data_IF_390287327679
#
_entry.id   IF_390287327679
#
_cell.length_a   1.000
_cell.length_b   1.000
_cell.length_c   1.000
_cell.angle_alpha   90.00
_cell.angle_beta   90.00
_cell.angle_gamma   90.00
#
_symmetry.space_group_name_H-M   'P 1'
#
loop_
_entity.id
_entity.type
_entity.pdbx_description
1 polymer ?
#
# COMPACT_ATOMS: atom_id res chain seq x y z
N UNK A 1 -16.63 6.38 -32.25
CA UNK A 1 -15.42 5.10 -32.05
C UNK A 1 -14.71 5.57 -30.45
N UNK A 2 -15.50 4.98 -29.10
CA UNK A 2 -14.79 5.32 -28.46
C UNK A 2 -14.00 5.05 -28.18
N UNK A 3 -12.52 5.27 -27.71
CA UNK A 3 -11.55 4.61 -27.77
C UNK A 3 -11.57 5.57 -26.28
N UNK A 4 -11.41 4.38 -24.99
CA UNK A 4 -11.07 5.06 -23.57
C UNK A 4 -9.31 4.65 -23.57
N UNK A 5 -8.73 6.17 -24.14
CA UNK A 5 -7.16 6.03 -23.87
C UNK A 5 -6.99 6.13 -22.34
N UNK A 6 -6.66 4.90 -21.67
CA UNK A 6 -5.88 5.39 -20.33
C UNK A 6 -4.48 5.34 -20.51
N UNK A 7 -4.15 6.52 -20.70
CA UNK A 7 -2.44 6.69 -20.32
C UNK A 7 -1.78 6.55 -18.97
N UNK A 8 -3.02 6.52 -17.60
CA UNK A 8 -2.63 6.51 -16.77
C UNK A 8 -1.75 5.23 -15.90
N UNK A 9 -1.62 4.21 -16.75
CA UNK A 9 -0.84 2.76 -16.40
C UNK A 9 -0.81 2.42 -17.74
N UNK A 10 0.12 2.38 -18.04
CA UNK A 10 0.35 1.16 -19.52
C UNK A 10 0.91 -0.68 -19.21
N UNK A 11 1.09 -0.69 -17.94
CA UNK A 11 1.82 -1.55 -17.67
C UNK A 11 1.32 -1.88 -15.93
N UNK A 12 0.68 -3.25 -15.71
CA UNK A 12 0.19 -3.64 -14.19
C UNK A 12 0.67 -5.10 -13.79
N UNK A 13 1.94 -4.98 -12.99
CA UNK A 13 2.14 -6.63 -13.05
C UNK A 13 1.62 -6.80 -11.75
N UNK A 14 0.89 -8.00 -12.03
CA UNK A 14 0.13 -9.16 -11.59
C UNK A 14 1.07 -10.31 -10.68
N UNK A 15 1.20 -10.38 -9.39
CA UNK A 15 2.02 -11.34 -8.70
C UNK A 15 1.06 -12.17 -8.12
N UNK A 16 0.97 -13.43 -7.93
CA UNK A 16 0.42 -14.47 -7.04
C UNK A 16 1.08 -15.65 -6.56
N UNK A 17 0.66 -15.88 -5.21
CA UNK A 17 1.65 -16.84 -4.39
C UNK A 17 2.33 -18.10 -4.87
N UNK A 18 2.34 -18.05 -6.24
CA UNK A 18 2.87 -19.20 -7.05
C UNK A 18 2.62 -20.69 -6.49
N UNK A 19 1.28 -20.76 -5.71
CA UNK A 19 1.11 -21.98 -5.19
C UNK A 19 -0.07 -22.58 -6.25
N UNK A 20 -1.07 -21.90 -6.44
CA UNK A 20 -2.42 -22.62 -7.25
C UNK A 20 -3.16 -21.41 -7.67
N UNK A 21 -3.62 -20.85 -8.70
CA UNK A 21 -4.41 -19.65 -9.25
C UNK A 21 -5.19 -19.13 -7.90
N UNK A 22 -5.62 -19.55 -6.94
CA UNK A 22 -6.52 -18.76 -5.94
C UNK A 22 -5.86 -18.67 -4.62
N UNK A 23 -4.47 -19.56 -4.71
CA UNK A 23 -3.78 -19.46 -3.34
C UNK A 23 -3.54 -17.65 -2.74
N UNK A 24 -4.50 -17.20 -1.68
CA UNK A 24 -3.70 -16.23 -0.82
C UNK A 24 -2.36 -16.23 -0.73
N UNK A 25 -1.95 -15.41 0.06
CA UNK A 25 -0.52 -14.58 0.61
C UNK A 25 -0.80 -14.71 2.01
N UNK A 26 0.21 -15.67 2.87
CA UNK A 26 0.60 -15.50 4.08
C UNK A 26 0.02 -13.97 4.69
N UNK A 27 -0.47 -13.30 5.80
CA UNK A 27 -0.96 -12.26 6.11
C UNK A 27 0.58 -11.95 6.38
N UNK A 28 1.92 -12.31 6.97
CA UNK A 28 3.18 -11.64 7.52
C UNK A 28 4.05 -11.31 5.89
N UNK A 29 3.93 -11.88 4.87
CA UNK A 29 4.50 -11.63 3.67
C UNK A 29 4.03 -10.61 3.46
N UNK A 30 3.06 -10.11 3.05
CA UNK A 30 2.11 -8.64 2.82
C UNK A 30 2.22 -7.86 3.46
N UNK A 31 2.51 -8.20 5.03
CA UNK A 31 2.80 -6.56 5.78
C UNK A 31 4.50 -6.69 5.79
N UNK A 32 5.06 -7.45 5.54
CA UNK A 32 6.94 -7.61 5.16
C UNK A 32 6.66 -6.89 4.23
N UNK A 33 5.89 -6.78 3.39
CA UNK A 33 6.01 -6.67 1.36
C UNK A 33 5.92 -4.89 1.71
N UNK A 34 4.61 -4.76 2.18
CA UNK A 34 4.05 -3.23 2.83
C UNK A 34 4.69 -1.98 3.17
N UNK A 35 6.16 -2.71 4.52
CA UNK A 35 6.97 -2.33 4.77
C UNK A 35 8.30 -1.93 4.29
N UNK A 36 8.56 -2.88 3.29
CA UNK A 36 9.76 -2.28 2.18
C UNK A 36 9.11 -1.45 1.39
N UNK A 37 8.00 -1.49 0.52
CA UNK A 37 7.97 -0.40 -0.53
C UNK A 37 7.37 0.74 0.04
N UNK A 38 7.00 0.83 1.74
CA UNK A 38 6.96 2.14 2.03
C UNK A 38 8.12 2.72 2.45
N UNK A 39 9.25 1.60 2.73
CA UNK A 39 10.65 2.72 3.03
C UNK A 39 11.49 2.69 2.03
N UNK A 40 11.33 1.83 0.78
CA UNK A 40 12.09 1.88 -0.33
C UNK A 40 11.48 2.55 -1.38
N UNK A 41 9.97 2.85 -1.66
CA UNK A 41 9.36 4.03 -2.03
C UNK A 41 10.35 5.02 -3.19
N UNK A 42 10.92 5.85 -2.13
CA UNK A 42 12.10 6.67 -2.81
C UNK A 42 13.02 6.23 -3.62
N UNK A 43 13.38 5.24 -3.88
CA UNK A 43 14.53 4.36 -4.22
C UNK A 43 13.88 3.55 -5.38
N UNK A 44 12.29 3.36 -5.80
CA UNK A 44 11.81 2.85 -6.20
C UNK A 44 11.65 4.05 -7.15
N UNK A 45 10.83 5.39 -6.81
CA UNK A 45 10.91 6.05 -7.31
C UNK A 45 11.98 6.75 -8.14
N UNK A 46 13.16 6.52 -7.65
CA UNK A 46 14.11 7.54 -8.37
C UNK A 46 14.86 6.43 -9.35
N UNK A 47 14.69 4.71 -9.48
CA UNK A 47 15.19 4.14 -10.61
C UNK A 47 14.09 4.37 -11.78
N UNK A 48 12.75 4.36 -11.28
CA UNK A 48 11.44 4.64 -12.93
C UNK A 48 11.71 6.07 -12.80
N UNK A 49 12.50 6.78 -12.50
CA UNK A 49 12.55 8.20 -13.00
C UNK A 49 10.92 8.96 -12.46
N UNK A 50 10.19 8.99 -11.88
CA UNK A 50 8.70 9.38 -11.79
C UNK A 50 8.81 10.85 -11.70
N UNK A 51 9.89 11.15 -10.91
CA UNK A 51 9.88 12.45 -11.05
C UNK A 51 10.09 13.25 -12.47
N UNK A 52 10.81 13.20 -13.04
CA UNK A 52 11.08 13.48 -14.56
C UNK A 52 9.99 13.97 -15.40
N UNK A 53 8.27 13.10 -15.14
CA UNK A 53 7.94 12.99 -16.24
C UNK A 53 6.91 14.72 -15.59
N UNK A 54 6.80 15.69 -16.08
CA UNK A 54 5.83 16.88 -16.10
C UNK A 54 4.72 16.22 -16.15
N UNK A 55 3.77 17.09 -14.93
CA UNK A 55 2.08 16.01 -15.30
C UNK A 55 1.69 17.20 -16.53
N UNK A 56 0.97 16.27 -17.54
CA UNK A 56 0.21 17.31 -18.61
C UNK A 56 -0.79 18.02 -18.08
N UNK A 57 -1.35 18.95 -18.44
CA UNK A 57 -2.90 19.80 -17.79
C UNK A 57 -3.78 19.33 -18.23
N UNK A 58 -4.04 18.63 -19.54
CA UNK A 58 -5.01 17.73 -19.88
C UNK A 58 -4.98 16.31 -19.23
N UNK A 59 -3.95 16.08 -18.84
CA UNK A 59 -3.82 14.18 -18.85
C UNK A 59 -2.58 14.36 -17.01
N UNK A 60 -3.47 14.70 -16.06
CA UNK A 60 -2.67 14.73 -14.78
C UNK A 60 -2.05 12.91 -13.80
N UNK A 61 -1.28 13.28 -12.82
CA UNK A 61 -0.81 11.99 -12.66
C UNK A 61 -1.99 11.76 -11.78
N UNK A 62 -2.66 10.58 -12.17
CA UNK A 62 -3.94 9.76 -11.48
C UNK A 62 -3.72 8.59 -10.49
N UNK A 63 -2.21 8.21 -10.01
CA UNK A 63 -1.92 7.11 -8.73
C UNK A 63 -1.51 8.20 -8.20
N UNK A 64 -1.96 7.50 -6.75
CA UNK A 64 -1.61 7.81 -5.70
C UNK A 64 -0.44 6.60 -5.04
N UNK A 65 0.49 7.68 -4.39
CA UNK A 65 1.64 6.97 -3.41
C UNK A 65 1.52 6.95 -2.23
N UNK A 66 1.58 5.85 -1.65
CA UNK A 66 1.87 6.38 -0.20
C UNK A 66 2.23 7.02 0.76
N UNK A 67 3.74 7.13 0.40
CA UNK A 67 4.42 8.42 0.69
C UNK A 67 4.33 10.37 0.68
N UNK A 68 3.30 10.29 -0.56
CA UNK A 68 2.67 11.48 -0.98
C UNK A 68 1.53 11.74 -1.19
N UNK A 69 0.55 10.87 -1.05
CA UNK A 69 -0.75 11.29 -0.57
C UNK A 69 -0.91 11.17 1.12
N UNK A 70 -2.21 12.25 1.51
CA UNK A 70 -2.70 12.55 2.71
C UNK A 70 -3.63 11.38 2.68
N UNK A 71 -3.85 10.79 2.36
CA UNK A 71 -5.36 9.66 2.19
C UNK A 71 -4.51 8.08 2.88
N UNK A 72 -3.15 7.98 3.01
CA UNK A 72 -2.46 7.61 3.55
C UNK A 72 -1.55 7.45 4.77
N UNK A 73 -1.77 8.34 5.71
CA UNK A 73 -1.36 8.91 6.83
C UNK A 73 -2.60 8.66 7.38
N UNK A 74 -2.47 8.20 9.13
CA UNK A 74 -2.87 7.98 9.88
C UNK A 74 -2.95 9.04 10.68
N UNK A 75 -4.40 9.22 10.97
CA UNK A 75 -4.59 10.43 11.58
C UNK A 75 -3.36 11.15 13.02
N UNK A 76 -3.24 10.13 13.73
CA UNK A 76 -2.09 10.02 14.60
C UNK A 76 -0.73 10.24 14.50
N UNK A 77 -0.25 10.42 13.16
CA UNK A 77 1.10 10.57 12.28
C UNK A 77 0.97 12.26 11.65
N UNK A 78 2.27 13.06 12.15
CA UNK A 78 2.51 14.57 11.45
C UNK A 78 2.46 13.72 9.93
N UNK A 79 2.25 15.18 9.11
CA UNK A 79 2.27 14.74 7.81
C UNK A 79 3.29 14.75 7.26
N UNK A 80 4.43 15.17 7.70
CA UNK A 80 5.64 15.15 7.89
C UNK A 80 6.29 13.48 8.47
N UNK A 81 5.56 12.45 8.07
CA UNK A 81 6.59 11.28 8.90
C UNK A 81 7.47 10.62 7.96
N UNK A 82 8.75 10.73 8.50
CA UNK A 82 9.88 9.24 8.17
C UNK A 82 8.96 8.31 7.67
N UNK A 83 9.64 6.98 6.22
CA UNK A 83 9.14 6.32 6.04
C UNK A 83 9.04 5.24 6.76
N UNK A 84 10.03 4.80 7.68
CA UNK A 84 10.49 3.61 8.84
C UNK A 84 9.14 4.02 9.83
N UNK A 85 9.09 5.53 10.16
CA UNK A 85 8.04 5.59 11.43
C UNK A 85 6.29 5.18 10.40
N UNK A 86 6.60 5.48 9.17
CA UNK A 86 5.21 4.81 9.06
C UNK A 86 4.90 3.46 8.51
N UNK A 87 5.97 2.67 8.18
CA UNK A 87 6.36 1.41 8.37
C UNK A 87 6.29 0.89 9.79
N UNK A 88 6.85 1.37 10.80
CA UNK A 88 6.93 1.04 12.20
C UNK A 88 5.31 0.81 12.77
N UNK A 89 4.60 2.36 12.36
CA UNK A 89 2.90 2.14 12.56
C UNK A 89 1.99 1.10 12.22
N UNK A 90 2.39 0.84 10.72
CA UNK A 90 1.61 0.27 9.99
C UNK A 90 1.88 -1.38 10.71
N UNK A 91 3.18 -1.82 11.01
CA UNK A 91 3.40 -2.97 11.96
C UNK A 91 2.44 -3.25 13.49
N UNK A 92 2.40 -1.94 13.96
CA UNK A 92 2.01 -1.87 15.26
C UNK A 92 0.44 -1.38 15.28
N UNK A 93 -0.45 -1.15 14.51
CA UNK A 93 -1.59 -0.82 14.01
C UNK A 93 -2.46 -1.49 13.36
N UNK A 94 -1.96 -2.60 12.35
CA UNK A 94 -2.75 -3.13 11.12
C UNK A 94 -2.83 -5.00 11.97
N UNK A 95 -3.60 -5.37 12.57
CA UNK A 95 -3.77 -6.79 13.43
C UNK A 95 -3.64 -7.56 12.26
N UNK A 96 -4.32 -7.88 10.83
CA UNK A 96 -4.97 -8.52 10.45
C UNK A 96 -4.57 -8.07 8.62
N UNK A 97 -5.19 -8.95 7.91
CA UNK A 97 -5.10 -8.50 6.08
C UNK A 97 -5.46 -7.62 5.73
N UNK A 98 -6.94 -7.34 6.40
CA UNK A 98 -7.86 -6.24 6.09
C UNK A 98 -7.63 -4.76 6.56
N UNK A 99 -6.88 -4.73 7.58
CA UNK A 99 -6.27 -3.87 8.40
C UNK A 99 -5.37 -3.05 7.33
N UNK A 100 -4.54 -4.30 6.90
CA UNK A 100 -3.40 -3.42 6.29
C UNK A 100 -3.40 -3.14 4.83
N UNK A 101 -4.90 -3.86 4.31
CA UNK A 101 -4.90 -3.69 2.86
C UNK A 101 -5.69 -2.04 3.14
N UNK A 102 -6.80 -2.01 3.90
CA UNK A 102 -7.49 -0.75 4.43
C UNK A 102 -6.17 0.42 4.47
N UNK A 103 -4.92 0.38 5.44
CA UNK A 103 -4.10 1.64 5.11
C UNK A 103 -3.40 1.21 3.53
N UNK A 104 -3.09 0.51 2.81
CA UNK A 104 -2.32 0.59 1.76
C UNK A 104 -3.24 1.11 0.32
N UNK A 105 -4.65 0.81 0.89
CA UNK A 105 -5.39 0.95 -0.22
C UNK A 105 -6.45 1.97 0.28
N UNK A 106 -6.41 2.84 0.98
CA UNK A 106 -7.40 3.84 2.08
C UNK A 106 -8.76 3.97 1.03
N UNK A 107 -9.67 4.14 1.63
CA UNK A 107 -11.01 4.57 0.59
C UNK A 107 -10.89 6.05 0.20
N UNK A 108 -11.29 6.65 -0.83
CA UNK A 108 -10.79 7.79 -1.38
C UNK A 108 -12.54 8.49 -1.05
N UNK A 109 -12.56 9.70 -0.82
CA UNK A 109 -13.40 10.28 -1.12
C UNK A 109 -14.18 10.23 -2.25
N UNK A 110 -15.55 9.90 -2.45
CA UNK A 110 -16.33 10.17 -3.80
C UNK A 110 -16.15 11.70 -4.80
N UNK A 111 -15.13 11.45 -5.71
CA UNK A 111 -14.91 13.04 -6.40
C UNK A 111 -16.15 13.36 -7.30
N UNK A 112 -17.08 14.44 -6.98
CA UNK A 112 -18.03 14.54 -7.62
C UNK A 112 -18.05 14.93 -9.30
N UNK A 113 -16.82 14.46 -9.50
CA UNK A 113 -16.23 14.62 -11.47
C UNK A 113 -16.50 13.42 -11.86
N UNK A 114 -17.57 12.46 -12.76
CA UNK A 114 -17.26 11.19 -13.30
C UNK A 114 -15.99 10.67 -13.76
N UNK A 115 -15.07 11.44 -14.19
CA UNK A 115 -13.85 10.98 -15.06
C UNK A 115 -12.19 11.39 -13.94
N UNK A 116 -12.70 11.41 -12.64
CA UNK A 116 -11.12 11.27 -11.89
C UNK A 116 -11.46 10.38 -11.06
N UNK A 117 -10.72 9.04 -11.77
CA UNK A 117 -10.46 7.98 -11.21
C UNK A 117 -9.41 7.84 -10.74
N UNK A 118 -8.42 7.81 -9.43
CA UNK A 118 -7.18 7.57 -8.88
C UNK A 118 -7.20 6.42 -8.83
N UNK A 119 -5.99 5.71 -8.59
CA UNK A 119 -5.15 4.83 -9.05
C UNK A 119 -3.73 4.29 -7.75
N UNK A 120 -4.47 3.43 -6.96
CA UNK A 120 -2.91 3.03 -6.12
C UNK A 120 -1.81 2.50 -6.79
N UNK A 121 -0.83 3.50 -6.26
CA UNK A 121 0.33 2.52 -7.37
C UNK A 121 1.01 1.01 -6.78
N UNK A 122 0.50 0.63 -5.47
CA UNK A 122 0.75 -1.10 -4.77
C UNK A 122 -1.17 -0.96 -4.35
N UNK A 123 -1.31 -1.96 -5.24
CA UNK A 123 -3.19 -2.36 -5.24
C UNK A 123 -2.94 -4.04 -4.69
N UNK A 124 -3.71 -3.90 -3.55
CA UNK A 124 -3.67 -5.32 -2.38
C UNK A 124 -5.23 -5.96 -2.60
N UNK A 125 -6.05 -5.03 -3.02
CA UNK A 125 -7.74 -5.03 -2.44
C UNK A 125 -8.15 -6.21 -3.41
N UNK A 126 -7.08 -7.01 -4.50
CA UNK A 126 -7.24 -8.47 -4.81
C UNK A 126 -7.32 -9.31 -3.84
N UNK A 127 -6.66 -8.76 -2.65
CA UNK A 127 -6.24 -9.49 -1.80
C UNK A 127 -7.23 -10.56 -0.11
N UNK A 128 -8.10 -9.26 -0.54
CA UNK A 128 -10.18 -9.46 0.53
C UNK A 128 -10.40 -10.59 -0.61
N UNK A 129 -10.88 -10.98 -0.11
CA UNK A 129 -12.28 -11.94 -0.49
C UNK A 129 -13.58 -11.03 -0.71
N UNK A 130 -14.01 -10.91 -1.61
CA UNK A 130 -14.83 -9.99 -1.79
C UNK A 130 -15.93 -10.36 -0.90
N UNK A 131 -16.63 -9.22 0.57
CA UNK A 131 -16.82 -9.65 1.17
C UNK A 131 -18.65 -9.72 0.59
N UNK A 132 -19.42 -11.31 1.03
CA UNK A 132 -20.63 -11.70 1.09
C UNK A 132 -21.40 -10.67 1.41
N UNK A 133 -21.63 -9.87 0.25
CA UNK A 133 -22.55 -8.59 0.24
C UNK A 133 -23.73 -9.45 0.11
N UNK A 134 -24.79 -9.61 1.02
CA UNK A 134 -25.96 -10.54 0.74
C UNK A 134 -26.64 -10.02 -0.80
N UNK A 135 -25.78 -11.18 -2.01
CA UNK A 135 -26.66 -11.02 -2.87
C UNK A 135 -28.06 -10.30 -2.78
N UNK A 136 -28.26 -9.32 -3.17
CA UNK A 136 -28.96 -7.98 -3.57
C UNK A 136 -29.85 -8.95 -4.69
N UNK A 137 -30.37 -10.11 -4.69
CA UNK A 137 -31.24 -10.56 -5.64
C UNK A 137 -32.48 -9.50 -5.79
N UNK A 138 -31.57 -8.46 -6.53
CA UNK A 138 -33.49 -7.57 -7.32
C UNK A 138 -33.45 -8.59 -8.07
N UNK A 139 -34.85 -9.07 -7.34
CA UNK A 139 -35.83 -9.51 -8.26
C UNK A 139 -36.44 -8.85 -9.64
N UNK A 140 -35.77 -8.87 -10.93
CA UNK A 140 -35.90 -8.78 -12.13
C UNK A 140 -37.54 -9.31 -12.02
N UNK A 141 -38.35 -9.10 -11.98
CA UNK A 141 -39.86 -9.48 -12.86
C UNK A 141 -40.02 -9.91 -14.15
N UNK A 142 -39.25 -10.89 -14.87
CA UNK A 142 -39.13 -11.59 -15.87
C UNK A 142 -37.74 -12.98 -16.08
N UNK A 143 -38.61 -13.75 -15.41
CA UNK A 143 -38.87 -14.90 -16.51
C UNK A 143 -37.70 -15.87 -17.28
N UNK A 144 -36.34 -15.41 -16.62
CA UNK A 144 -35.14 -16.38 -16.72
C UNK A 144 -34.14 -16.36 -15.89
N UNK A 145 -34.11 -17.67 -14.96
CA UNK A 145 -32.38 -17.81 -14.71
C UNK A 145 -31.60 -17.60 -15.53
N UNK A 146 -30.62 -17.08 -15.50
CA UNK A 146 -29.15 -16.55 -16.23
C UNK A 146 -28.71 -17.71 -15.61
N UNK A 147 -27.64 -18.82 -16.24
CA UNK A 147 -27.12 -20.06 -16.13
C UNK A 147 -26.14 -19.20 -14.81
N UNK A 148 -26.02 -20.04 -13.90
CA UNK A 148 -25.26 -19.72 -12.82
C UNK A 148 -23.62 -19.48 -13.48
N UNK A 149 -22.99 -18.08 -13.76
CA UNK A 149 -21.44 -18.12 -13.70
C UNK A 149 -20.63 -18.63 -12.74
N UNK A 150 -20.27 -19.43 -13.52
CA UNK A 150 -19.35 -19.66 -12.17
C UNK A 150 -18.54 -18.80 -11.52
N UNK A 151 -18.83 -18.86 -10.28
CA UNK A 151 -18.23 -17.91 -9.33
C UNK A 151 -16.53 -17.59 -9.55
N UNK A 152 -16.47 -16.71 -10.50
CA UNK A 152 -14.72 -16.38 -10.86
C UNK A 152 -13.91 -16.39 -9.53
N UNK A 153 -13.54 -17.44 -9.13
CA UNK A 153 -12.19 -17.42 -8.46
C UNK A 153 -11.36 -16.21 -8.22
N UNK A 154 -11.48 -14.86 -7.71
CA UNK A 154 -10.44 -14.05 -8.25
C UNK A 154 -9.52 -14.26 -7.64
N UNK A 155 -7.87 -14.60 -8.76
CA UNK A 155 -6.89 -14.69 -8.24
C UNK A 155 -6.28 -14.06 -7.23
N UNK A 156 -5.98 -14.09 -6.11
CA UNK A 156 -5.43 -12.93 -5.38
C UNK A 156 -4.39 -12.91 -5.43
N UNK A 157 -4.04 -11.69 -6.21
CA UNK A 157 -2.77 -11.02 -6.77
C UNK A 157 -2.24 -9.61 -5.91
N UNK A 158 -0.99 -9.31 -5.99
CA UNK A 158 -0.53 -7.65 -5.71
C UNK A 158 -0.40 -7.26 -7.15
N UNK A 159 -1.34 -6.35 -7.34
CA UNK A 159 -0.86 -5.35 -8.45
C UNK A 159 0.30 -4.30 -8.15
N UNK A 160 1.12 -4.42 -9.39
CA UNK A 160 1.68 -2.96 -9.16
C UNK A 160 1.79 -2.17 -10.53
N UNK A 161 1.94 -1.00 -10.01
CA UNK A 161 1.03 0.12 -11.46
C UNK A 161 2.47 0.62 -11.42
N UNK A 162 3.15 0.32 -13.04
CA UNK A 162 4.13 0.91 -13.37
C UNK A 162 4.00 2.00 -14.24
N UNK A 163 5.04 3.23 -14.94
CA UNK A 163 4.75 4.53 -15.35
C UNK A 163 4.72 3.68 -17.04
N UNK A 164 3.89 4.47 -18.30
CA UNK A 164 4.08 4.58 -19.52
C UNK A 164 5.52 4.51 -19.95
N UNK A 165 6.31 5.13 -19.54
CA UNK A 165 7.87 5.15 -19.95
C UNK A 165 8.46 4.20 -19.78
N UNK A 166 8.16 3.21 -18.57
CA UNK A 166 9.21 1.70 -18.40
C UNK A 166 8.93 0.79 -20.24
N UNK A 167 8.23 1.12 -20.76
CA UNK A 167 7.89 0.51 -21.69
C UNK A 167 8.92 0.53 -22.78
N UNK A 168 10.06 1.37 -22.52
CA UNK A 168 10.91 1.84 -23.92
C UNK A 168 11.78 0.44 -24.45
N UNK A 169 12.26 -0.79 -23.72
CA UNK A 169 12.80 -1.70 -23.34
C UNK A 169 12.17 -2.73 -22.69
N UNK A 170 12.26 -3.75 -23.56
CA UNK A 170 11.47 -5.06 -22.44
C UNK A 170 12.65 -5.77 -21.83
N UNK A 171 13.77 -5.49 -22.20
CA UNK A 171 15.07 -6.40 -20.94
C UNK A 171 14.41 -5.27 -19.61
N UNK A 172 14.81 -4.31 -19.90
CA UNK A 172 14.12 -3.33 -18.45
C UNK A 172 12.90 -3.97 -17.69
N UNK A 173 11.87 -3.56 -18.51
CA UNK A 173 11.06 -4.65 -18.07
C UNK A 173 11.04 -6.07 -17.61
N UNK A 174 11.13 -6.88 -18.11
CA UNK A 174 11.87 -7.99 -17.61
C UNK A 174 12.90 -8.21 -16.16
N UNK A 175 13.89 -6.91 -15.90
CA UNK A 175 14.66 -6.88 -14.83
C UNK A 175 13.65 -6.52 -13.84
N UNK A 176 12.49 -5.31 -14.03
CA UNK A 176 11.61 -4.98 -13.37
C UNK A 176 11.02 -5.78 -12.66
N UNK A 177 10.29 -7.01 -13.64
CA UNK A 177 9.27 -7.49 -13.20
C UNK A 177 10.03 -8.61 -12.30
N UNK A 178 11.24 -9.27 -12.53
CA UNK A 178 12.45 -10.34 -11.84
C UNK A 178 12.11 -9.63 -10.12
N UNK A 179 12.87 -7.89 -10.39
CA UNK A 179 12.96 -7.20 -8.85
C UNK A 179 11.47 -7.81 -8.33
N UNK A 180 10.49 -7.22 -8.27
CA UNK A 180 8.92 -7.38 -8.20
C UNK A 180 8.40 -8.82 -7.37
N UNK A 181 9.37 -9.71 -8.20
CA UNK A 181 9.13 -10.90 -7.98
C UNK A 181 9.83 -11.45 -6.62
N UNK A 182 10.91 -10.98 -6.58
CA UNK A 182 12.16 -11.00 -5.96
C UNK A 182 11.61 -10.29 -4.43
N UNK A 183 11.18 -9.37 -4.95
CA UNK A 183 10.96 -8.80 -3.24
C UNK A 183 9.35 -9.11 -2.35
N UNK A 184 8.66 -9.67 -3.73
CA UNK A 184 7.59 -10.80 -2.73
C UNK A 184 8.09 -11.87 -2.22
N UNK A 185 9.18 -12.40 -2.55
CA UNK A 185 9.54 -13.67 -2.27
C UNK A 185 10.47 -13.26 -0.55
N UNK A 186 11.16 -12.10 -0.97
CA UNK A 186 12.36 -11.72 0.32
C UNK A 186 11.57 -11.73 1.41
N UNK A 187 9.98 -11.24 1.02
CA UNK A 187 9.21 -10.26 1.82
C UNK A 187 8.40 -11.44 2.51
N UNK A 188 8.76 -13.03 2.36
CA UNK A 188 7.85 -13.87 2.76
C UNK A 188 8.82 -15.12 3.11
N UNK A 189 10.40 -15.04 2.71
CA UNK A 189 11.28 -14.98 3.61
C UNK A 189 11.80 -14.89 4.72
N UNK A 190 11.79 -13.31 4.81
CA UNK A 190 12.84 -12.46 6.19
C UNK A 190 12.13 -12.48 7.01
N UNK A 191 12.81 -12.35 8.45
CA UNK A 191 12.05 -13.21 9.70
C UNK A 191 12.19 -11.57 10.33
N UNK A 192 11.25 -10.93 10.72
CA UNK A 192 10.77 -9.88 11.32
C UNK A 192 12.00 -8.90 11.80
N UNK A 193 12.34 -9.44 12.89
CA UNK A 193 13.18 -9.15 13.36
C UNK A 193 15.28 -8.24 12.24
N UNK A 194 15.06 -9.33 11.43
CA UNK A 194 16.38 -8.79 10.18
C UNK A 194 15.82 -7.90 9.74
N UNK A 195 14.57 -7.62 9.10
CA UNK A 195 13.37 -6.96 8.15
C UNK A 195 13.43 -5.57 9.12
N UNK A 196 13.24 -5.28 10.37
CA UNK A 196 13.33 -3.90 11.18
C UNK A 196 14.54 -3.84 11.25
N UNK A 197 15.46 -4.62 11.73
CA UNK A 197 16.98 -3.91 11.32
C UNK A 197 17.43 -3.38 10.08
N UNK A 198 17.23 -3.91 9.03
CA UNK A 198 17.52 -3.58 7.23
C UNK A 198 16.45 -2.10 7.29
N UNK A 199 15.25 -2.14 7.73
CA UNK A 199 14.42 -0.99 7.44
C UNK A 199 14.89 -0.14 8.13
N UNK A 200 15.59 -0.33 9.76
CA UNK A 200 15.69 1.11 10.73
C UNK A 200 14.41 1.37 11.16
N UNK A 201 13.50 0.57 11.19
CA UNK A 201 12.29 0.66 12.08
C UNK A 201 12.92 0.03 13.56
N UNK A 202 12.52 0.98 14.16
CA UNK A 202 12.73 1.07 15.56
C UNK A 202 11.48 0.36 16.16
N UNK A 203 11.56 -0.80 16.94
CA UNK A 203 10.59 -1.48 17.46
C UNK A 203 10.80 -0.34 18.85
N UNK A 204 9.46 0.23 19.60
CA UNK A 204 9.59 0.60 21.12
C UNK A 204 9.44 -0.61 21.59
N UNK A 205 11.00 -0.92 22.47
CA UNK A 205 11.24 -1.56 23.77
C UNK A 205 10.08 -1.66 24.14
N UNK A 206 9.01 -2.20 24.43
CA UNK A 206 7.80 -2.24 25.42
C UNK A 206 8.74 -2.79 27.07
N UNK A 207 9.48 -1.61 27.02
CA UNK A 207 10.21 -1.82 28.97
C UNK A 207 9.11 -2.77 29.79
N UNK A 208 9.90 -3.72 30.30
CA UNK A 208 9.63 -4.35 31.19
C UNK A 208 9.54 -3.36 32.87
N UNK A 209 7.97 -3.06 32.97
CA UNK A 209 7.88 -2.55 34.08
C UNK A 209 8.32 -3.31 35.30
N UNK A 210 9.56 -3.35 35.83
CA UNK A 210 10.36 -3.24 36.69
C UNK A 210 9.66 -2.20 37.68
N UNK A 211 8.90 -3.06 38.32
CA UNK A 211 8.48 -2.49 39.90
C UNK A 211 10.05 -2.81 41.10
N UNK A 212 10.74 -0.81 40.85
CA UNK A 212 11.98 -0.99 41.72
C UNK A 212 11.60 0.50 42.12
N UNK A 213 11.25 0.23 44.07
CA UNK A 213 10.75 1.65 44.05
C UNK A 213 11.74 2.65 44.76
N UNK A 214 11.08 3.87 44.46
CA UNK A 214 11.77 4.77 45.38
C UNK A 214 12.57 6.38 44.86
N UNK A 215 12.60 7.34 44.84
CA UNK A 215 12.84 8.25 45.39
C UNK A 215 12.41 9.85 44.57
N UNK A 216 11.47 10.23 44.87
CA UNK A 216 10.80 11.54 44.14
C UNK A 216 11.71 12.53 44.81
N UNK A 217 12.72 13.32 43.54
CA UNK A 217 13.40 14.50 43.17
C UNK A 217 12.75 15.19 42.51
N UNK A 218 11.94 16.42 42.88
CA UNK A 218 11.36 17.06 41.37
C UNK A 218 12.19 17.70 41.23
N UNK A 219 12.30 17.84 39.40
CA UNK A 219 12.86 19.54 38.70
C UNK A 219 12.00 20.20 38.09
N UNK A 220 11.44 21.24 38.24
CA UNK A 220 10.70 22.26 37.75
C UNK A 220 11.01 22.36 36.20
N UNK A 221 10.09 22.34 35.89
CA UNK A 221 9.54 22.35 34.02
C UNK A 221 10.43 24.10 33.53
N UNK A 222 10.99 24.40 32.21
CA UNK A 222 11.91 24.83 32.11
C UNK A 222 10.89 26.49 31.09
N UNK A 223 11.11 27.16 31.73
CA UNK A 223 10.23 28.56 31.42
C UNK A 223 10.69 28.82 29.98
N UNK A 224 9.86 29.59 29.04
CA UNK A 224 10.31 29.70 27.92
C UNK A 224 10.15 31.15 28.20
N UNK A 225 11.36 31.93 27.90
CA UNK A 225 10.96 33.88 27.66
C UNK A 225 10.11 34.05 26.39
N UNK A 226 9.36 34.66 26.87
CA UNK A 226 8.63 35.40 26.19
C UNK A 226 9.37 36.92 24.78
N UNK A 227 9.61 36.50 23.82
CA UNK A 227 9.80 37.67 23.09
C UNK A 227 8.94 38.54 21.93
N UNK A 228 8.62 39.78 23.02
CA UNK A 228 7.64 40.57 21.96
C UNK A 228 8.65 41.28 21.08
N UNK A 229 8.24 41.28 19.42
CA UNK A 229 8.39 42.14 18.86
C UNK A 229 7.34 41.83 17.16
#
# INVERSE_FOLDING_TARGET
MYTEYNPSTSLNVHIGNGTNPNAGFPFHTIRNLAMILLVYEPEVDRMLRLHTFPAHQNNPKRWLTPLKSPHFLPPNLPHSCPSDMLASHLLNTCPDMRSLVNAMNPSLPEFRQPNSHFYFKYDFSSLLDPTEEPSSATNQPNGYPAPPQPAQSKQKTIQFRLPSNLVVDPEILIHWVRLLGSLVEFASEVHLDTLNETLGVTVPDTETIDNQGGTVIGTRPPELPLLNL
#
